data_IF_823694034404
#
_entry.id   IF_823694034404
#
_cell.length_a   1.000
_cell.length_b   1.000
_cell.length_c   1.000
_cell.angle_alpha   90.00
_cell.angle_beta   90.00
_cell.angle_gamma   90.00
#
_symmetry.space_group_name_H-M   'P 1'
#
loop_
_entity.id
_entity.type
_entity.pdbx_description
1 polymer ?
#
# COMPACT_ATOMS: atom_id res chain seq x y z
N UNK A 1 -2.82 8.97 14.24
CA UNK A 1 -1.39 7.91 14.78
C UNK A 1 -1.64 6.53 13.21
N UNK A 2 -0.77 6.84 12.60
CA UNK A 2 -0.67 5.77 11.74
C UNK A 2 -0.31 4.62 12.21
N UNK A 3 -0.79 3.51 11.71
CA UNK A 3 -0.45 2.06 12.07
C UNK A 3 0.31 1.57 11.19
N UNK A 4 0.43 2.12 9.84
CA UNK A 4 1.70 1.76 8.58
C UNK A 4 2.35 3.11 8.81
N UNK A 5 4.10 2.45 8.47
CA UNK A 5 4.68 3.74 7.99
C UNK A 5 4.33 4.33 6.58
N UNK A 6 5.42 5.26 6.08
CA UNK A 6 5.54 5.14 4.73
C UNK A 6 6.08 4.76 3.90
N UNK A 7 7.22 3.87 4.53
CA UNK A 7 8.04 3.13 4.12
C UNK A 7 7.10 1.75 3.67
N UNK A 8 6.41 1.40 4.44
CA UNK A 8 5.66 0.09 4.33
C UNK A 8 4.72 0.59 3.46
N UNK A 9 4.04 1.10 3.43
CA UNK A 9 2.83 1.52 2.29
C UNK A 9 3.85 1.33 0.55
N UNK A 10 4.80 2.48 0.65
CA UNK A 10 5.75 2.06 -0.87
C UNK A 10 6.19 0.65 -0.73
N UNK A 11 6.72 0.12 -0.28
CA UNK A 11 7.24 -1.53 -0.04
C UNK A 11 5.80 -2.44 -0.68
N UNK A 12 4.60 -2.41 -0.24
CA UNK A 12 3.34 -2.93 -0.47
C UNK A 12 3.43 -2.43 -1.85
N UNK A 13 3.10 -1.21 -2.54
CA UNK A 13 2.75 -0.70 -3.60
C UNK A 13 3.64 -1.17 -4.68
N UNK A 14 5.46 -1.20 -4.15
CA UNK A 14 6.30 -2.23 -5.43
C UNK A 14 5.74 -3.23 -5.45
N UNK A 15 5.42 -4.40 -4.28
CA UNK A 15 5.65 -5.56 -4.64
C UNK A 15 3.68 -5.74 -5.64
N UNK A 16 2.93 -4.92 -5.24
CA UNK A 16 1.17 -4.91 -6.46
C UNK A 16 2.33 -4.80 -7.59
N UNK A 17 2.95 -3.46 -7.91
CA UNK A 17 3.27 -3.16 -9.24
C UNK A 17 4.26 -4.64 -10.08
N UNK A 18 5.29 -5.39 -9.18
CA UNK A 18 5.90 -5.86 -9.60
C UNK A 18 4.79 -7.09 -10.48
N UNK A 19 3.95 -6.89 -9.70
CA UNK A 19 3.14 -8.68 -10.68
C UNK A 19 2.14 -9.24 -9.20
N UNK A 20 2.37 -9.17 -8.00
CA UNK A 20 2.07 -9.60 -6.84
C UNK A 20 0.46 -9.31 -6.70
N UNK A 21 -0.22 -10.15 -6.47
CA UNK A 21 -2.34 -10.13 -6.21
C UNK A 21 -2.06 -9.27 -4.77
N UNK A 22 -3.20 -8.60 -4.56
CA UNK A 22 -3.16 -8.16 -3.68
C UNK A 22 -3.18 -8.29 -2.22
N UNK A 23 -3.80 -9.79 -2.11
CA UNK A 23 -3.89 -11.20 -1.17
C UNK A 23 -2.59 -11.51 -1.01
N UNK A 24 -1.94 -11.78 -1.95
CA UNK A 24 0.07 -12.54 -1.66
C UNK A 24 0.11 -11.26 -1.05
N UNK A 25 0.38 -9.69 -1.66
CA UNK A 25 1.25 -8.91 -0.88
C UNK A 25 0.50 -8.91 0.46
N UNK A 26 -0.41 -8.67 0.87
CA UNK A 26 -0.81 -8.91 2.46
C UNK A 26 -0.73 -10.08 3.00
N UNK A 27 -0.49 -10.70 2.58
CA UNK A 27 -0.10 -12.43 3.21
C UNK A 27 0.96 -12.19 4.15
N UNK A 28 2.47 -11.46 2.72
CA UNK A 28 3.66 -11.36 2.96
C UNK A 28 3.91 -10.71 3.98
N UNK A 29 3.16 -9.87 3.88
CA UNK A 29 3.34 -8.67 4.98
C UNK A 29 2.95 -8.73 6.33
N UNK A 30 1.98 -9.95 6.39
CA UNK A 30 1.35 -9.90 7.41
C UNK A 30 0.28 -9.43 7.90
N UNK A 31 -0.59 -8.86 6.67
CA UNK A 31 -1.78 -7.77 7.44
C UNK A 31 -2.76 -8.40 7.07
N UNK A 32 -3.34 -8.17 8.50
CA UNK A 32 -4.45 -9.02 8.82
C UNK A 32 -5.84 -8.24 8.04
N UNK A 33 -5.42 -7.25 7.88
CA UNK A 33 -7.08 -7.10 6.51
C UNK A 33 -6.10 -6.16 5.48
N UNK A 34 -7.13 -6.60 4.43
CA UNK A 34 -6.33 -6.42 2.94
C UNK A 34 -6.89 -4.66 2.32
N UNK A 35 -8.23 -4.16 3.43
CA UNK A 35 -8.47 -2.80 3.10
C UNK A 35 -7.55 -1.85 2.91
N UNK A 36 -6.25 -1.46 3.85
CA UNK A 36 -5.61 -0.50 3.69
C UNK A 36 -4.46 -0.46 2.54
N UNK A 37 -4.73 -2.13 1.93
CA UNK A 37 -4.18 -2.06 0.70
C UNK A 37 -4.62 -1.34 -0.55
N UNK A 38 -5.85 -1.92 -0.58
CA UNK A 38 -6.40 -1.11 -1.66
C UNK A 38 -6.84 0.33 -1.66
N UNK A 39 -6.95 0.72 -0.22
CA UNK A 39 -7.00 2.37 -0.46
C UNK A 39 -5.18 3.08 -0.77
N UNK A 40 -4.42 2.23 -0.42
CA UNK A 40 -2.98 2.97 -0.92
C UNK A 40 -2.83 2.88 -2.32
N UNK A 41 -3.54 1.99 -3.19
CA UNK A 41 -3.16 1.40 -4.66
C UNK A 41 -4.00 2.40 -4.83
N UNK A 42 -5.44 2.80 -4.69
CA UNK A 42 -6.19 4.00 -5.20
C UNK A 42 -5.21 5.21 -5.15
N UNK A 43 -4.82 5.67 -4.15
CA UNK A 43 -3.96 7.19 -4.19
C UNK A 43 -2.74 6.96 -4.92
N UNK A 44 -2.19 5.16 -4.97
CA UNK A 44 -0.94 5.51 -5.82
C UNK A 44 -1.30 6.37 -7.49
N UNK A 45 -2.65 5.45 -8.13
CA UNK A 45 -3.77 5.49 -9.32
C UNK A 45 -4.08 6.95 -9.38
N UNK A 46 -4.36 7.71 -8.20
CA UNK A 46 -4.53 9.24 -9.10
C UNK A 46 -3.61 9.89 -8.43
N UNK A 47 -2.75 9.96 -8.09
CA UNK A 47 -1.78 10.53 -7.42
C UNK A 47 0.05 10.52 -7.76
N UNK A 48 0.08 8.44 -7.91
CA UNK A 48 1.39 8.59 -7.65
C UNK A 48 2.13 8.08 -5.92
N UNK A 49 2.88 8.25 -5.88
CA UNK A 49 3.85 7.91 -4.86
C UNK A 49 3.84 9.77 -3.69
N UNK A 50 3.96 10.66 -4.50
CA UNK A 50 3.43 11.61 -2.98
C UNK A 50 2.24 11.95 -2.89
N UNK A 51 0.70 11.17 -3.71
CA UNK A 51 -0.37 11.21 -3.36
C UNK A 51 -0.74 10.11 -2.05
N UNK A 52 0.24 9.21 -1.96
CA UNK A 52 0.34 8.45 -0.93
C UNK A 52 0.42 8.81 0.04
N UNK A 53 1.56 9.03 -0.37
CA UNK A 53 2.17 9.60 1.10
C UNK A 53 1.65 10.86 2.25
N UNK A 54 0.50 11.49 1.18
CA UNK A 54 0.25 12.47 1.77
C UNK A 54 -0.82 12.27 2.73
N UNK A 55 -0.44 13.91 3.81
CA UNK A 55 -0.55 13.90 4.80
C UNK A 55 -1.13 14.83 5.25
N UNK A 56 -1.98 15.06 5.76
CA UNK A 56 -2.75 16.04 5.74
C UNK A 56 -3.63 16.67 6.81
#
# INVERSE_FOLDING_TARGET
MTKYSNEFKVKAIKMVLKGDSISHVAKILNMPDIAPLYRWISHYEHGGIPQLLHKN
#
